data_IF_463391924819
#
_entry.id   IF_463391924819
#
_cell.length_a   1.000
_cell.length_b   1.000
_cell.length_c   1.000
_cell.angle_alpha   90.00
_cell.angle_beta   90.00
_cell.angle_gamma   90.00
#
_symmetry.space_group_name_H-M   'P 1'
#
loop_
_entity.id
_entity.type
_entity.pdbx_description
1 polymer ?
#
# COMPACT_ATOMS: atom_id res chain seq x y z
N UNK A 1 -7.00 12.80 70.25
CA UNK A 1 -5.44 12.85 69.55
C UNK A 1 -6.41 12.54 68.00
N UNK A 2 -5.79 13.62 67.34
CA UNK A 2 -5.50 13.75 66.07
C UNK A 2 -6.15 12.99 65.01
N UNK A 3 -6.54 13.15 63.60
CA UNK A 3 -7.09 14.44 62.75
C UNK A 3 -7.78 13.53 61.55
N UNK A 4 -8.62 13.96 60.68
CA UNK A 4 -9.06 15.34 59.76
C UNK A 4 -8.32 14.39 58.33
N UNK A 5 -9.28 14.38 57.22
CA UNK A 5 -9.45 14.63 56.04
C UNK A 5 -8.21 13.70 55.03
N UNK A 6 -8.83 13.65 53.85
CA UNK A 6 -9.60 13.99 52.77
C UNK A 6 -9.53 13.34 51.34
N UNK A 7 -10.33 12.94 50.73
CA UNK A 7 -10.56 12.54 49.23
C UNK A 7 -9.29 12.80 48.51
N UNK A 8 -9.07 12.11 47.66
CA UNK A 8 -8.85 11.81 46.10
C UNK A 8 -9.20 11.31 44.98
N UNK A 9 -9.90 11.86 44.00
CA UNK A 9 -10.49 11.19 42.90
C UNK A 9 -9.85 10.21 41.72
N UNK A 10 -9.32 8.96 41.36
CA UNK A 10 -8.65 8.62 40.68
C UNK A 10 -9.91 8.65 39.42
N UNK A 11 -9.08 9.69 38.33
CA UNK A 11 -9.11 9.57 36.74
C UNK A 11 -7.77 10.62 36.26
N UNK A 12 -7.60 9.48 35.44
CA UNK A 12 -6.37 10.32 34.28
C UNK A 12 -6.33 8.76 33.24
N UNK A 13 -6.86 8.87 32.07
CA UNK A 13 -6.40 8.34 31.15
C UNK A 13 -5.11 8.79 30.69
N UNK A 14 -4.46 7.47 30.45
CA UNK A 14 -2.98 7.47 30.00
C UNK A 14 -2.88 7.15 28.55
N UNK A 15 -3.26 8.29 27.68
CA UNK A 15 -2.68 8.74 26.19
C UNK A 15 -1.32 8.41 26.38
N UNK A 16 -0.57 7.53 25.64
CA UNK A 16 0.62 7.85 25.33
C UNK A 16 1.06 8.87 24.66
N UNK A 17 2.10 9.95 25.19
CA UNK A 17 2.45 11.30 24.80
C UNK A 17 3.35 11.28 23.71
N UNK A 18 3.75 10.82 22.55
CA UNK A 18 4.16 10.86 21.69
C UNK A 18 5.18 11.91 21.94
N UNK A 19 6.43 11.74 22.11
CA UNK A 19 7.73 12.25 22.32
C UNK A 19 8.40 13.18 20.85
N UNK A 20 7.90 14.09 20.38
CA UNK A 20 8.53 14.79 19.24
C UNK A 20 10.44 14.78 19.23
N UNK A 21 10.87 14.05 17.97
CA UNK A 21 11.87 13.90 17.84
C UNK A 21 12.95 15.40 18.16
N UNK A 22 13.32 15.42 19.13
CA UNK A 22 13.98 16.66 19.25
C UNK A 22 15.41 16.01 19.25
N UNK A 23 15.92 16.08 17.93
CA UNK A 23 17.83 15.63 17.77
C UNK A 23 17.77 15.47 16.10
N UNK A 24 16.89 14.97 15.33
CA UNK A 24 17.13 14.40 13.94
C UNK A 24 16.98 15.63 13.05
N UNK A 25 17.97 16.02 12.19
CA UNK A 25 17.44 16.70 11.08
C UNK A 25 16.23 16.38 10.32
N UNK A 26 15.66 17.66 9.68
CA UNK A 26 14.00 17.33 8.79
C UNK A 26 15.21 16.55 7.40
N UNK A 27 14.99 15.02 7.53
CA UNK A 27 15.04 14.43 6.63
C UNK A 27 15.37 14.52 5.19
N UNK A 28 16.39 14.26 4.58
CA UNK A 28 15.94 14.73 3.41
C UNK A 28 14.68 14.34 2.38
N UNK A 29 14.20 14.98 1.72
CA UNK A 29 13.17 13.87 0.67
C UNK A 29 13.22 14.15 -0.70
N UNK A 30 13.16 12.87 -1.23
CA UNK A 30 13.90 12.72 -2.19
C UNK A 30 12.15 12.07 -3.30
N UNK A 31 11.95 13.28 -4.40
CA UNK A 31 10.91 13.04 -4.82
C UNK A 31 10.33 12.30 -6.09
N UNK A 32 9.81 11.40 -6.18
CA UNK A 32 9.85 10.45 -8.03
C UNK A 32 8.80 10.48 -8.52
N UNK A 33 8.34 11.04 -9.84
CA UNK A 33 6.95 10.60 -10.66
C UNK A 33 7.17 9.96 -11.11
N UNK A 34 6.29 8.52 -11.21
CA UNK A 34 5.73 7.89 -12.04
C UNK A 34 5.04 8.22 -13.11
N UNK A 35 5.25 7.84 -14.51
CA UNK A 35 4.71 8.59 -15.58
C UNK A 35 5.19 7.72 -17.03
N UNK A 36 3.97 7.82 -18.03
CA UNK A 36 4.40 6.61 -18.81
C UNK A 36 5.10 7.46 -20.16
N UNK A 37 5.95 7.12 -20.35
CA UNK A 37 6.99 8.11 -21.57
C UNK A 37 6.30 8.65 -22.70
N UNK A 38 5.02 8.03 -23.03
CA UNK A 38 3.99 8.47 -23.90
C UNK A 38 3.39 9.32 -23.40
N UNK A 39 2.82 9.66 -22.32
CA UNK A 39 1.80 10.49 -21.41
C UNK A 39 2.28 11.91 -21.45
N UNK A 40 2.95 12.63 -22.59
CA UNK A 40 3.34 13.94 -22.93
C UNK A 40 2.35 15.21 -21.86
N UNK A 41 0.80 14.53 -22.36
CA UNK A 41 0.11 15.60 -21.97
C UNK A 41 0.26 15.72 -20.29
N UNK A 42 0.44 14.80 -19.68
CA UNK A 42 0.73 14.61 -17.99
C UNK A 42 2.17 14.55 -17.83
N UNK A 43 3.19 14.62 -18.30
CA UNK A 43 5.02 15.44 -18.22
C UNK A 43 4.48 16.68 -18.26
N UNK A 44 3.64 17.28 -18.94
CA UNK A 44 3.72 18.50 -19.16
C UNK A 44 3.40 19.55 -17.96
N UNK A 45 1.83 18.90 -17.50
CA UNK A 45 0.75 18.98 -16.55
C UNK A 45 2.31 18.80 -14.77
N UNK A 46 3.04 18.02 -14.45
CA UNK A 46 3.28 18.15 -14.06
C UNK A 46 4.84 18.66 -14.02
N UNK A 47 5.61 19.07 -15.21
CA UNK A 47 6.62 20.04 -15.16
C UNK A 47 6.20 21.39 -14.36
N UNK A 48 4.48 21.53 -15.04
CA UNK A 48 4.03 23.09 -14.42
C UNK A 48 4.15 23.08 -12.94
N UNK A 49 3.29 21.91 -12.67
CA UNK A 49 3.16 21.77 -10.35
C UNK A 49 4.79 21.81 -10.40
N UNK A 50 5.63 21.05 -10.84
CA UNK A 50 7.30 21.07 -10.24
C UNK A 50 7.59 22.57 -10.18
N UNK A 51 7.24 22.85 -11.58
CA UNK A 51 8.03 24.48 -11.41
C UNK A 51 7.14 25.88 -10.91
N UNK A 52 5.96 25.46 -10.81
CA UNK A 52 5.30 26.59 -9.77
C UNK A 52 5.21 26.55 -8.23
N UNK A 53 5.70 24.99 -7.87
CA UNK A 53 6.14 24.92 -6.69
C UNK A 53 7.60 24.79 -6.13
N UNK A 54 8.43 25.28 -7.14
CA UNK A 54 9.78 25.09 -6.62
C UNK A 54 9.91 23.29 -6.19
N UNK A 55 9.55 22.60 -6.54
CA UNK A 55 9.61 20.92 -6.11
C UNK A 55 11.14 20.61 -7.15
N UNK A 56 11.88 19.74 -6.75
CA UNK A 56 12.36 18.80 -7.67
C UNK A 56 12.26 17.86 -7.58
N UNK A 57 11.79 16.73 -8.59
CA UNK A 57 12.10 15.76 -8.68
C UNK A 57 12.64 14.63 -9.77
N UNK A 58 12.49 13.19 -9.36
CA UNK A 58 13.23 12.31 -10.94
C UNK A 58 11.78 11.69 -11.58
N UNK A 59 11.88 11.85 -12.92
CA UNK A 59 10.52 11.03 -13.17
C UNK A 59 11.21 9.75 -13.55
N UNK A 60 10.58 8.67 -12.85
CA UNK A 60 10.19 7.46 -13.40
C UNK A 60 9.69 6.92 -14.65
N UNK A 61 10.12 6.27 -15.51
CA UNK A 61 9.45 5.56 -16.80
C UNK A 61 8.91 4.29 -16.38
N UNK A 62 7.09 4.89 -16.29
CA UNK A 62 6.36 3.81 -16.04
C UNK A 62 6.54 2.57 -17.43
N UNK A 63 6.28 1.53 -16.85
CA UNK A 63 6.10 0.59 -17.95
C UNK A 63 4.74 0.72 -18.75
N UNK A 64 4.19 0.61 -19.86
CA UNK A 64 2.68 0.55 -20.32
C UNK A 64 2.10 -1.09 -20.04
N UNK A 65 0.79 -1.30 -19.80
CA UNK A 65 0.35 -2.71 -19.94
C UNK A 65 0.88 -3.51 -20.67
N UNK A 66 0.75 -3.24 -22.15
CA UNK A 66 1.36 -4.23 -23.37
C UNK A 66 3.09 -4.52 -23.83
N UNK A 67 3.43 -4.08 -22.66
CA UNK A 67 4.96 -4.00 -22.98
C UNK A 67 5.41 -5.85 -22.97
N UNK A 68 6.23 -6.20 -23.81
CA UNK A 68 7.00 -7.45 -23.38
C UNK A 68 7.68 -7.90 -21.99
N UNK A 69 7.62 -6.81 -21.76
CA UNK A 69 8.10 -7.11 -19.88
C UNK A 69 6.87 -7.54 -19.03
N UNK A 70 5.97 -6.86 -19.08
CA UNK A 70 4.56 -7.40 -18.37
C UNK A 70 4.12 -9.25 -18.84
N UNK A 71 4.44 -9.13 -20.41
CA UNK A 71 4.44 -10.42 -20.88
C UNK A 71 5.35 -11.35 -20.04
N UNK A 72 6.31 -11.51 -20.03
CA UNK A 72 7.11 -12.59 -18.98
C UNK A 72 7.13 -12.09 -17.78
N UNK A 73 6.74 -11.12 -17.19
CA UNK A 73 6.29 -11.64 -15.46
C UNK A 73 5.23 -12.56 -15.52
N UNK A 74 4.12 -12.16 -16.56
CA UNK A 74 2.94 -12.68 -16.14
C UNK A 74 3.12 -14.28 -16.65
N UNK A 75 3.84 -14.91 -17.54
CA UNK A 75 4.29 -16.32 -17.48
C UNK A 75 4.84 -16.62 -16.14
N UNK A 76 6.15 -15.93 -15.53
CA UNK A 76 6.29 -16.48 -13.66
C UNK A 76 4.90 -16.69 -12.78
N UNK A 77 4.72 -15.60 -12.91
CA UNK A 77 3.00 -15.73 -11.92
C UNK A 77 2.48 -17.03 -12.17
N UNK A 78 2.25 -17.12 -13.51
CA UNK A 78 1.41 -18.25 -13.78
C UNK A 78 1.72 -19.52 -13.30
N UNK A 79 3.64 -19.78 -13.96
CA UNK A 79 3.87 -20.87 -13.44
C UNK A 79 4.03 -20.87 -11.57
N UNK A 80 3.95 -20.00 -10.90
CA UNK A 80 3.68 -20.01 -9.40
C UNK A 80 2.56 -20.12 -9.07
N UNK A 81 1.61 -19.98 -10.11
CA UNK A 81 0.35 -20.21 -9.53
C UNK A 81 -0.01 -21.63 -9.74
N UNK A 82 0.57 -22.16 -11.05
CA UNK A 82 0.31 -23.88 -11.08
C UNK A 82 1.20 -24.02 -10.39
N UNK A 83 2.01 -24.26 -10.05
CA UNK A 83 2.71 -25.04 -9.00
C UNK A 83 2.06 -24.86 -7.67
N UNK A 84 1.56 -23.74 -7.43
CA UNK A 84 1.32 -23.57 -6.13
C UNK A 84 -0.60 -24.40 -5.81
N UNK A 85 -1.05 -24.16 -6.59
CA UNK A 85 -2.55 -25.24 -6.89
C UNK A 85 -2.05 -26.65 -7.03
N UNK A 86 -0.63 -27.17 -7.49
CA UNK A 86 -0.50 -28.98 -7.36
C UNK A 86 0.30 -29.02 -5.88
N UNK A 87 0.52 -28.42 -5.51
CA UNK A 87 1.16 -28.90 -4.08
C UNK A 87 -0.19 -28.76 -2.53
N UNK A 88 -0.95 -28.78 -3.00
CA UNK A 88 -2.12 -29.32 -2.22
C UNK A 88 -1.66 -30.56 -2.00
N UNK A 89 -1.17 -31.29 -2.35
CA UNK A 89 -1.02 -32.68 -1.60
C UNK A 89 0.55 -32.78 -1.28
N UNK A 90 1.77 -32.07 -0.95
CA UNK A 90 2.65 -31.81 -0.15
C UNK A 90 2.93 -30.63 0.29
N UNK A 91 3.55 -30.80 1.86
CA UNK A 91 3.52 -29.92 3.06
C UNK A 91 4.53 -28.83 2.48
N UNK A 92 4.34 -27.73 1.56
CA UNK A 92 5.38 -26.64 1.87
C UNK A 92 4.56 -25.54 2.10
N UNK A 93 4.40 -24.77 3.32
CA UNK A 93 2.95 -23.71 3.00
C UNK A 93 3.97 -22.43 2.90
N UNK A 94 3.52 -21.44 2.62
CA UNK A 94 3.90 -20.34 2.28
C UNK A 94 4.85 -19.60 3.69
N UNK A 95 6.09 -19.26 3.15
CA UNK A 95 6.68 -18.77 4.68
C UNK A 95 7.37 -17.44 4.01
N UNK A 96 7.20 -16.00 4.39
CA UNK A 96 8.06 -15.35 4.50
C UNK A 96 9.56 -15.57 5.15
N UNK A 97 10.71 -14.85 4.26
CA UNK A 97 11.78 -14.89 4.63
C UNK A 97 12.09 -14.32 5.78
N UNK A 98 12.92 -15.08 6.86
CA UNK A 98 13.06 -14.58 8.05
C UNK A 98 14.03 -13.46 8.53
N UNK A 99 14.84 -12.96 6.94
CA UNK A 99 15.66 -11.88 7.46
C UNK A 99 15.36 -10.40 6.79
N UNK A 100 13.81 -10.67 6.50
CA UNK A 100 13.23 -9.28 5.76
C UNK A 100 13.45 -8.24 6.37
N UNK A 101 13.30 -8.21 7.93
CA UNK A 101 13.28 -7.05 9.16
C UNK A 101 14.99 -6.71 9.21
N UNK A 102 15.93 -7.92 9.44
CA UNK A 102 17.30 -7.57 9.05
C UNK A 102 17.47 -6.79 7.95
N UNK A 103 17.70 -7.49 6.66
CA UNK A 103 17.89 -6.43 5.59
C UNK A 103 17.45 -5.18 5.37
N UNK A 104 16.30 -5.18 5.86
CA UNK A 104 15.81 -3.73 5.96
C UNK A 104 16.29 -2.24 7.13
N UNK A 105 17.35 -2.84 7.48
CA UNK A 105 17.99 -1.82 8.12
C UNK A 105 19.66 -1.83 8.00
N UNK A 106 19.85 -2.96 7.51
CA UNK A 106 21.36 -3.07 6.69
C UNK A 106 22.21 -2.11 5.98
N UNK A 107 22.59 -1.29 6.49
CA UNK A 107 23.58 -0.21 5.56
C UNK A 107 25.05 -0.37 4.95
N UNK A 108 25.44 -1.71 4.50
CA UNK A 108 26.53 -2.35 4.15
C UNK A 108 26.36 -3.07 2.70
N UNK A 109 25.10 -3.79 3.29
CA UNK A 109 25.37 -4.47 1.36
C UNK A 109 25.05 -3.65 0.35
N UNK A 110 25.28 -3.87 -1.15
CA UNK A 110 24.86 -3.31 -1.86
C UNK A 110 23.14 -4.12 -2.07
N UNK A 111 22.04 -3.16 -2.31
CA UNK A 111 20.97 -4.01 -3.01
C UNK A 111 21.09 -5.41 -4.31
N UNK A 112 21.80 -6.64 -3.90
CA UNK A 112 21.75 -7.52 -4.72
C UNK A 112 20.12 -7.74 -5.49
N UNK A 113 20.06 -8.22 -7.06
CA UNK A 113 19.22 -8.93 -7.04
C UNK A 113 18.99 -10.14 -7.09
N UNK A 114 17.33 -9.92 -6.64
CA UNK A 114 16.69 -11.50 -6.31
C UNK A 114 15.67 -11.71 -6.56
N UNK A 115 15.19 -13.14 -6.49
CA UNK A 115 13.73 -13.30 -5.92
C UNK A 115 13.02 -12.83 -7.87
N UNK A 116 11.91 -11.91 -7.48
CA UNK A 116 11.19 -11.74 -9.27
C UNK A 116 11.91 -10.27 -9.74
N UNK A 117 13.69 -10.11 -9.41
CA UNK A 117 14.48 -9.23 -10.00
C UNK A 117 14.59 -9.83 -11.72
N UNK A 118 14.86 -11.34 -11.30
CA UNK A 118 15.59 -11.62 -12.49
C UNK A 118 14.28 -11.83 -13.80
N UNK A 119 12.86 -11.51 -12.98
CA UNK A 119 11.49 -12.02 -14.44
C UNK A 119 12.02 -10.67 -15.29
N UNK A 120 12.42 -10.29 -15.37
CA UNK A 120 12.78 -9.17 -16.26
C UNK A 120 13.83 -9.68 -17.43
N UNK A 121 14.66 -10.38 -17.04
CA UNK A 121 15.74 -10.54 -18.11
C UNK A 121 15.30 -12.21 -18.32
N UNK A 122 14.94 -13.21 -18.06
CA UNK A 122 14.66 -14.35 -18.10
C UNK A 122 13.22 -14.37 -18.23
N UNK A 123 13.27 -15.98 -19.05
CA UNK A 123 11.52 -16.61 -19.74
C UNK A 123 11.94 -17.91 -18.47
N UNK A 124 10.85 -18.64 -17.90
CA UNK A 124 10.52 -19.56 -17.29
C UNK A 124 10.94 -20.72 -18.32
N UNK A 125 11.84 -21.84 -18.07
CA UNK A 125 12.11 -22.57 -18.86
C UNK A 125 11.38 -23.58 -19.42
N UNK A 126 10.17 -23.73 -18.89
CA UNK A 126 8.89 -24.28 -19.27
C UNK A 126 7.99 -23.24 -19.59
N UNK A 127 7.35 -23.17 -20.33
CA UNK A 127 6.77 -22.44 -21.04
C UNK A 127 4.80 -22.98 -20.48
N UNK A 128 3.83 -22.15 -19.07
CA UNK A 128 3.21 -22.75 -19.02
C UNK A 128 2.02 -23.22 -20.19
N UNK A 129 1.61 -24.93 -19.80
CA UNK A 129 0.93 -25.22 -20.66
C UNK A 129 -0.84 -25.07 -20.41
N UNK A 130 -1.17 -24.12 -20.97
CA UNK A 130 -2.43 -22.82 -20.62
C UNK A 130 -3.56 -24.25 -21.60
N UNK A 131 -4.17 -24.82 -21.09
CA UNK A 131 -5.51 -25.13 -21.41
C UNK A 131 -6.67 -24.30 -21.96
N UNK A 132 -6.64 -24.20 -23.31
CA UNK A 132 -8.16 -23.67 -23.92
C UNK A 132 -7.19 -22.47 -24.98
N UNK A 133 -7.84 -22.58 -26.11
CA UNK A 133 -8.12 -21.13 -26.91
C UNK A 133 -9.16 -20.35 -26.80
N UNK A 134 -8.88 -19.31 -25.76
CA UNK A 134 -10.24 -17.96 -25.65
C UNK A 134 -9.18 -17.32 -26.33
N UNK A 135 -10.51 -16.61 -27.24
CA UNK A 135 -9.80 -15.51 -28.62
C UNK A 135 -8.78 -14.53 -28.27
N UNK A 136 -8.02 -14.08 -28.35
CA UNK A 136 -6.94 -12.79 -28.49
C UNK A 136 -6.32 -12.08 -27.77
N UNK A 137 -6.75 -12.52 -26.46
CA UNK A 137 -6.22 -11.74 -25.41
C UNK A 137 -5.13 -13.12 -24.76
N UNK A 138 -3.80 -12.87 -24.80
CA UNK A 138 -2.88 -13.85 -24.75
C UNK A 138 -2.62 -14.68 -23.38
N UNK A 139 -3.39 -13.77 -22.29
CA UNK A 139 -3.23 -14.36 -21.00
C UNK A 139 -4.35 -15.16 -20.37
N UNK A 140 -5.01 -16.55 -19.85
CA UNK A 140 -5.62 -16.71 -18.92
C UNK A 140 -6.00 -15.88 -17.96
N UNK A 141 -7.35 -15.43 -17.53
CA UNK A 141 -7.69 -14.81 -16.71
C UNK A 141 -6.97 -15.62 -15.31
N UNK A 142 -6.25 -14.88 -14.71
CA UNK A 142 -5.49 -15.47 -13.61
C UNK A 142 -6.25 -14.48 -12.68
N UNK A 143 -6.68 -15.19 -11.10
CA UNK A 143 -7.17 -14.56 -9.76
C UNK A 143 -5.96 -14.09 -9.45
N UNK A 144 -6.45 -12.84 -8.58
CA UNK A 144 -5.10 -12.13 -7.99
C UNK A 144 -5.23 -13.14 -6.49
N UNK A 145 -4.12 -13.44 -6.45
CA UNK A 145 -3.81 -13.61 -4.69
C UNK A 145 -4.55 -12.80 -3.53
N UNK A 146 -5.02 -13.75 -2.86
CA UNK A 146 -5.59 -12.96 -1.25
C UNK A 146 -4.47 -13.13 -0.16
N UNK A 147 -4.27 -12.50 0.47
CA UNK A 147 -3.49 -13.20 1.85
C UNK A 147 -2.37 -13.29 1.26
N UNK A 148 -1.27 -14.06 1.90
CA UNK A 148 -0.15 -14.63 1.48
C UNK A 148 0.15 -14.65 0.06
N UNK A 149 -0.68 -15.81 -1.01
CA UNK A 149 -0.20 -16.34 -2.03
C UNK A 149 -1.69 -17.47 -2.54
N UNK A 150 -2.92 -16.78 -1.22
CA UNK A 150 -3.86 -18.11 -1.36
C UNK A 150 -5.05 -17.54 -2.55
N UNK A 151 -4.87 -18.50 -3.97
CA UNK A 151 -5.63 -18.04 -4.98
C UNK A 151 -6.73 -18.80 -4.95
N UNK A 152 -7.92 -18.09 -5.03
CA UNK A 152 -9.49 -18.43 -5.12
C UNK A 152 -9.25 -18.77 -6.84
N UNK A 153 -10.29 -19.68 -6.84
CA UNK A 153 -10.75 -19.87 -8.26
C UNK A 153 -11.83 -19.38 -9.05
N UNK A 154 -11.40 -18.35 -10.48
CA UNK A 154 -12.38 -17.98 -10.81
C UNK A 154 -13.23 -18.02 -11.10
N UNK A 155 -14.91 -17.79 -10.71
CA UNK A 155 -16.22 -18.13 -10.70
C UNK A 155 -16.57 -17.29 -12.13
N UNK A 156 -18.01 -17.24 -12.76
CA UNK A 156 -18.27 -16.25 -13.65
C UNK A 156 -18.55 -14.77 -13.61
N UNK A 157 -18.69 -14.54 -12.03
CA UNK A 157 -18.89 -13.44 -11.16
C UNK A 157 -18.01 -12.82 -10.27
N UNK A 158 -17.19 -13.43 -10.97
CA UNK A 158 -15.52 -12.59 -9.71
C UNK A 158 -15.49 -11.14 -10.59
N UNK A 159 -14.88 -10.38 -9.32
CA UNK A 159 -15.25 -8.59 -9.59
C UNK A 159 -14.12 -8.25 -10.15
N UNK A 160 -13.84 -7.70 -11.36
CA UNK A 160 -12.79 -7.02 -11.71
C UNK A 160 -11.61 -6.96 -11.08
N UNK A 161 -11.57 -6.38 -9.83
CA UNK A 161 -10.59 -6.08 -9.12
C UNK A 161 -9.78 -7.38 -8.22
N UNK A 162 -10.40 -8.53 -8.96
CA UNK A 162 -10.23 -9.77 -8.17
C UNK A 162 -9.28 -10.39 -9.72
N UNK A 163 -9.08 -10.21 -10.81
CA UNK A 163 -8.83 -10.44 -11.66
C UNK A 163 -7.33 -9.99 -12.12
N UNK A 164 -6.60 -11.24 -12.15
CA UNK A 164 -4.77 -9.96 -12.44
C UNK A 164 -4.94 -9.88 -13.85
N UNK A 165 -4.24 -8.87 -14.05
CA UNK A 165 -4.37 -7.95 -15.63
C UNK A 165 -3.29 -6.86 -15.79
N UNK A 166 -2.30 -7.28 -17.39
CA UNK A 166 -1.66 -6.57 -17.85
C UNK A 166 -1.32 -5.31 -16.93
N UNK A 167 -2.50 -4.22 -16.75
CA UNK A 167 -2.24 -2.95 -15.96
C UNK A 167 -2.15 -2.96 -14.90
N UNK A 168 -2.76 -3.82 -14.23
CA UNK A 168 -1.86 -4.10 -12.77
C UNK A 168 -0.65 -4.60 -12.49
N UNK A 169 0.14 -5.66 -13.27
CA UNK A 169 1.62 -6.21 -13.32
C UNK A 169 2.38 -4.75 -13.67
N UNK A 170 1.93 -4.69 -14.88
CA UNK A 170 2.73 -2.97 -15.10
C UNK A 170 2.91 -1.37 -14.18
N UNK A 171 1.39 -1.39 -13.24
CA UNK A 171 1.43 -0.70 -12.25
C UNK A 171 3.11 -0.84 -11.28
N UNK A 172 2.45 -2.65 -10.90
CA UNK A 172 3.28 -3.06 -9.87
C UNK A 172 4.66 -2.50 -10.09
N UNK A 173 5.20 -2.96 -11.22
CA UNK A 173 6.49 -3.01 -11.93
C UNK A 173 7.13 -1.74 -11.76
N UNK A 174 6.06 -0.32 -11.95
CA UNK A 174 6.52 0.80 -12.35
C UNK A 174 6.80 1.46 -11.03
N UNK A 175 6.35 1.04 -9.47
CA UNK A 175 6.30 1.55 -8.97
C UNK A 175 7.38 1.15 -8.08
N UNK A 176 7.50 -0.65 -8.29
CA UNK A 176 8.60 -0.98 -7.66
C UNK A 176 10.17 -0.62 -7.75
N UNK A 177 10.22 -0.04 -9.75
CA UNK A 177 11.11 0.47 -10.16
C UNK A 177 11.81 1.69 -9.20
N UNK A 178 10.56 2.99 -9.26
CA UNK A 178 10.93 3.53 -8.39
C UNK A 178 11.37 3.53 -7.09
N UNK A 179 10.88 2.57 -6.11
CA UNK A 179 11.57 2.00 -4.95
C UNK A 179 13.18 1.29 -5.18
N UNK A 180 13.10 1.18 -6.15
CA UNK A 180 14.46 0.42 -5.88
C UNK A 180 15.26 1.83 -6.57
N UNK A 181 15.14 2.64 -7.61
CA UNK A 181 15.73 3.93 -7.88
C UNK A 181 15.97 4.79 -6.23
N UNK A 182 15.03 4.37 -5.80
CA UNK A 182 15.33 5.07 -3.98
C UNK A 182 16.48 4.43 -3.40
N UNK A 183 15.86 3.24 -3.22
CA UNK A 183 17.05 2.73 -2.32
C UNK A 183 18.25 1.94 -3.37
N UNK A 184 18.54 2.08 -4.29
CA UNK A 184 19.79 1.84 -4.93
C UNK A 184 20.92 3.02 -5.40
N UNK A 185 20.25 4.41 -5.17
CA UNK A 185 20.74 5.65 -5.09
C UNK A 185 22.29 5.63 -4.13
N UNK A 186 23.21 6.06 -4.82
CA UNK A 186 24.19 6.53 -4.43
C UNK A 186 25.15 6.62 -2.98
N UNK A 187 24.33 7.73 -2.78
CA UNK A 187 24.71 8.39 -0.92
C UNK A 187 23.66 7.72 -0.18
N UNK A 188 22.32 6.43 -0.57
CA UNK A 188 21.73 5.86 0.60
C UNK A 188 22.83 4.71 1.28
N UNK A 189 23.97 4.68 1.16
CA UNK A 189 25.54 3.95 2.45
C UNK A 189 25.83 4.77 3.06
N UNK A 190 25.67 5.92 2.95
CA UNK A 190 26.17 7.10 3.97
C UNK A 190 25.56 6.60 4.87
N UNK A 191 26.30 6.37 6.24
CA UNK A 191 26.04 5.98 7.89
C UNK A 191 25.59 7.18 8.15
N UNK A 192 25.37 8.69 7.86
CA UNK A 192 25.00 9.38 8.86
C UNK A 192 23.60 9.65 8.19
N UNK A 193 23.42 9.02 7.34
CA UNK A 193 22.18 9.52 6.50
C UNK A 193 20.45 8.52 6.59
N UNK A 194 20.47 8.02 7.91
CA UNK A 194 19.28 7.00 7.97
C UNK A 194 18.03 7.34 7.84
N UNK A 195 17.59 8.64 7.91
CA UNK A 195 16.64 9.26 7.92
C UNK A 195 15.83 9.93 6.38
N UNK A 196 16.60 9.64 5.38
CA UNK A 196 16.04 9.87 4.07
C UNK A 196 14.96 9.34 3.75
N UNK A 197 13.67 10.46 2.71
CA UNK A 197 12.47 9.84 2.63
C UNK A 197 12.45 9.62 1.23
N UNK A 198 11.63 9.04 0.41
CA UNK A 198 11.38 8.80 -0.37
C UNK A 198 9.54 9.24 -0.33
N UNK A 199 9.02 10.57 -1.38
CA UNK A 199 7.85 10.80 -2.33
C UNK A 199 7.95 10.29 -3.29
N UNK A 200 6.80 8.96 -3.67
CA UNK A 200 6.27 8.89 -4.78
C UNK A 200 5.09 9.57 -5.44
N UNK A 201 4.93 9.47 -6.70
CA UNK A 201 3.48 10.10 -6.90
C UNK A 201 3.34 9.56 -8.27
N UNK A 202 2.06 9.26 -8.71
CA UNK A 202 1.89 9.21 -10.21
C UNK A 202 1.09 10.24 -10.66
N UNK A 203 1.77 10.65 -12.17
CA UNK A 203 1.19 11.62 -13.12
C UNK A 203 -0.18 12.56 -13.47
N UNK A 204 -1.08 11.70 -12.19
CA UNK A 204 -2.17 11.95 -12.85
C UNK A 204 -2.86 12.80 -11.25
N UNK A 205 -1.88 13.41 -10.48
CA UNK A 205 -2.26 14.30 -9.66
C UNK A 205 -2.55 15.63 -9.27
N UNK A 206 -3.40 16.20 -8.73
CA UNK A 206 -3.76 17.59 -8.90
C UNK A 206 -3.16 18.75 -8.08
N UNK A 207 -2.42 18.78 -6.89
CA UNK A 207 -1.88 19.74 -6.02
C UNK A 207 -1.20 18.74 -5.35
N UNK A 208 0.11 19.31 -5.30
CA UNK A 208 0.95 19.28 -3.71
C UNK A 208 0.75 20.13 -3.42
N UNK A 209 0.39 20.44 -2.44
CA UNK A 209 0.17 21.46 -1.32
C UNK A 209 0.70 21.24 0.18
N UNK A 210 2.10 20.83 -0.30
CA UNK A 210 2.74 19.65 0.64
C UNK A 210 3.66 20.86 1.94
N UNK A 211 3.36 20.82 3.00
CA UNK A 211 4.12 20.86 4.31
C UNK A 211 4.97 19.20 4.24
N UNK A 212 5.57 18.59 3.85
CA UNK A 212 6.04 17.11 4.23
C UNK A 212 7.03 17.24 4.90
N UNK A 213 7.69 18.36 5.18
CA UNK A 213 8.55 18.45 6.86
C UNK A 213 8.09 18.39 7.96
N UNK A 214 6.43 18.94 7.66
CA UNK A 214 6.30 18.82 9.16
C UNK A 214 5.98 17.13 9.17
N UNK A 215 4.97 16.70 8.78
CA UNK A 215 4.65 15.21 8.55
C UNK A 215 6.22 14.61 9.57
N UNK A 216 6.51 14.42 8.82
CA UNK A 216 7.86 13.56 9.15
C UNK A 216 8.31 14.06 10.64
N UNK A 217 7.82 15.13 11.51
CA UNK A 217 8.12 14.91 13.09
C UNK A 217 7.26 14.95 13.93
N UNK A 218 6.07 14.20 13.64
CA UNK A 218 5.01 13.52 13.72
C UNK A 218 5.15 11.78 13.67
N UNK A 219 5.76 11.30 12.75
CA UNK A 219 5.89 9.88 12.62
C UNK A 219 6.13 9.36 13.47
N UNK A 220 5.82 8.31 14.41
CA UNK A 220 6.17 7.50 15.21
C UNK A 220 7.99 6.77 14.65
N UNK A 221 8.42 6.14 15.72
CA UNK A 221 10.12 5.85 15.31
C UNK A 221 9.94 4.71 14.80
N UNK A 222 10.52 4.64 13.45
CA UNK A 222 10.59 3.37 12.42
C UNK A 222 9.39 3.29 11.60
N UNK A 223 8.57 4.45 11.60
CA UNK A 223 7.41 4.15 10.28
C UNK A 223 8.15 3.84 8.61
N UNK A 224 7.64 3.15 8.07
CA UNK A 224 8.05 2.26 6.74
C UNK A 224 7.44 3.43 5.27
N UNK A 225 6.31 3.33 5.98
CA UNK A 225 5.29 4.51 4.21
C UNK A 225 3.82 5.12 5.35
N UNK A 226 4.15 5.98 4.69
CA UNK A 226 2.81 7.21 4.67
C UNK A 226 1.65 7.67 3.50
N UNK A 227 0.72 7.18 3.50
CA UNK A 227 -0.28 7.38 2.50
C UNK A 227 -0.28 9.32 2.42
N UNK A 228 0.05 9.94 1.33
CA UNK A 228 -0.36 10.89 1.48
C UNK A 228 -1.63 11.47 0.54
N UNK A 229 -2.10 10.43 -0.08
CA UNK A 229 -3.40 10.70 -0.40
C UNK A 229 -3.76 8.61 -0.68
N UNK A 230 -4.72 8.35 -0.54
CA UNK A 230 -5.86 7.37 -0.87
C UNK A 230 -7.20 7.50 -1.59
N UNK A 231 -7.54 6.19 -1.80
CA UNK A 231 -9.11 6.23 -2.05
C UNK A 231 -9.58 5.19 -1.42
N UNK A 232 -11.38 5.17 -1.77
CA UNK A 232 -11.99 3.91 -1.34
C UNK A 232 -11.63 2.97 -0.23
N UNK A 233 -10.96 3.69 1.23
CA UNK A 233 -10.50 3.50 2.33
C UNK A 233 -11.23 4.55 3.63
N UNK A 234 -11.90 3.55 4.56
CA UNK A 234 -11.70 4.46 6.16
C UNK A 234 -10.39 4.30 6.36
N UNK A 235 -9.59 5.47 6.37
CA UNK A 235 -7.74 5.52 6.82
C UNK A 235 -8.69 6.33 8.06
N UNK A 236 -9.48 7.31 8.68
CA UNK A 236 -10.22 7.55 9.67
C UNK A 236 -10.69 6.61 10.77
N UNK A 237 -10.66 5.31 10.88
CA UNK A 237 -11.09 3.88 11.41
C UNK A 237 -9.97 3.62 12.80
N UNK A 238 -8.95 4.01 12.78
CA UNK A 238 -7.85 4.34 14.17
C UNK A 238 -8.10 5.81 14.31
N UNK A 239 -8.05 5.67 16.11
CA UNK A 239 -8.10 7.27 16.15
C UNK A 239 -6.74 8.01 15.87
N UNK A 240 -6.85 9.56 15.16
CA UNK A 240 -5.66 10.21 15.24
C UNK A 240 -5.02 10.04 16.13
N UNK A 241 -3.23 9.86 16.01
CA UNK A 241 -2.09 10.34 16.30
C UNK A 241 -1.45 11.77 17.04
N UNK A 242 -2.23 12.56 15.50
CA UNK A 242 -2.24 13.89 16.13
C UNK A 242 -2.34 14.85 15.01
N UNK A 243 -2.74 15.77 15.09
CA UNK A 243 -3.37 17.27 14.27
C UNK A 243 -2.06 17.79 13.27
N UNK A 244 -2.24 18.25 12.72
CA UNK A 244 -1.31 19.39 11.77
C UNK A 244 -1.87 19.74 10.40
N UNK A 245 -2.23 21.46 10.53
CA UNK A 245 -2.52 21.89 9.47
C UNK A 245 -3.82 21.94 9.04
N UNK A 246 -4.95 21.31 9.49
CA UNK A 246 -6.48 20.97 9.03
C UNK A 246 -6.33 19.42 8.65
N UNK A 247 -4.85 18.77 8.70
CA UNK A 247 -4.83 17.27 8.97
C UNK A 247 -4.82 16.32 9.97
N UNK A 248 -4.97 15.44 10.49
CA UNK A 248 -4.88 14.06 11.06
C UNK A 248 -4.19 13.16 10.47
N UNK A 249 -3.08 12.83 11.22
CA UNK A 249 -2.18 11.61 11.13
C UNK A 249 -2.84 10.12 12.10
N UNK A 250 -3.55 9.29 10.66
CA UNK A 250 -3.77 8.31 11.48
C UNK A 250 -3.19 6.35 11.08
N UNK A 251 -3.08 5.94 12.12
CA UNK A 251 -2.22 4.71 11.81
C UNK A 251 -3.21 3.69 10.35
N UNK A 252 -2.86 3.44 9.61
CA UNK A 252 -3.62 3.23 8.34
C UNK A 252 -4.09 1.55 8.67
N UNK A 253 -5.40 1.89 8.28
CA UNK A 253 -5.92 0.07 7.87
C UNK A 253 -6.40 -0.52 7.05
N UNK A 254 -6.69 0.30 5.97
CA UNK A 254 -6.57 -0.65 4.39
C UNK A 254 -6.53 0.23 3.32
N UNK A 255 -5.32 0.73 3.67
CA UNK A 255 -5.27 1.96 2.55
C UNK A 255 -5.60 1.46 0.65
N UNK A 256 -5.85 1.97 -0.13
CA UNK A 256 -6.29 2.39 -1.74
C UNK A 256 -5.41 3.09 -2.23
N UNK A 257 -5.27 2.67 -3.58
CA UNK A 257 -4.82 3.40 -4.25
C UNK A 257 -3.15 3.70 -4.33
N UNK A 258 -2.16 4.10 -5.27
CA UNK A 258 -0.77 4.04 -5.08
C UNK A 258 -0.86 5.90 -5.62
N UNK A 259 -1.39 6.51 -6.09
CA UNK A 259 -1.26 8.11 -6.62
C UNK A 259 -0.64 9.14 -5.31
N UNK A 260 -0.14 9.07 -4.37
CA UNK A 260 0.68 9.46 -3.23
C UNK A 260 1.44 8.66 -2.28
N UNK A 261 2.67 8.10 -2.03
CA UNK A 261 2.87 8.29 -0.49
C UNK A 261 4.13 8.24 -0.75
N UNK A 262 4.51 8.13 0.66
CA UNK A 262 6.01 8.19 1.23
C UNK A 262 6.69 7.18 1.89
N UNK A 263 7.83 6.92 1.65
CA UNK A 263 8.51 5.49 2.18
C UNK A 263 10.11 6.46 3.47
N UNK A 264 10.31 5.79 4.25
CA UNK A 264 12.02 6.04 5.04
C UNK A 264 12.64 4.97 4.18
N UNK A 265 13.87 5.18 4.36
CA UNK A 265 15.26 4.28 3.56
C UNK A 265 14.60 3.03 4.49
N UNK A 266 14.49 3.17 5.37
CA UNK A 266 14.43 1.37 5.90
C UNK A 266 13.29 0.88 5.70
N UNK A 267 12.00 1.57 5.51
CA UNK A 267 10.43 1.16 5.03
C UNK A 267 10.86 0.55 3.20
N UNK A 268 11.10 1.54 2.48
CA UNK A 268 11.37 1.16 1.36
C UNK A 268 12.35 -0.04 1.01
N UNK A 269 13.03 -0.35 1.87
CA UNK A 269 14.19 -1.84 1.67
C UNK A 269 12.97 -2.61 2.58
N UNK A 270 12.04 -2.28 3.49
CA UNK A 270 11.60 -3.43 3.77
C UNK A 270 10.47 -3.98 2.57
N UNK A 271 9.48 -3.22 2.00
CA UNK A 271 8.53 -3.09 1.21
C UNK A 271 9.35 -3.68 -0.32
N UNK A 272 10.34 -3.47 -0.42
CA UNK A 272 10.66 -4.09 -1.70
C UNK A 272 11.48 -5.44 -1.21
N UNK A 273 11.48 -5.87 -0.39
CA UNK A 273 12.24 -7.48 0.01
C UNK A 273 10.58 -8.32 0.29
N UNK A 274 9.59 -7.63 0.65
CA UNK A 274 8.30 -8.33 0.48
C UNK A 274 7.51 -7.83 -1.23
N UNK A 275 8.06 -6.96 -2.01
CA UNK A 275 7.26 -6.88 -3.45
C UNK A 275 8.31 -7.73 -4.21
N UNK A 276 9.47 -8.67 -3.48
CA UNK A 276 10.15 -8.86 -4.54
C UNK A 276 10.29 -10.76 -4.49
N UNK A 277 9.69 -10.91 -3.06
CA UNK A 277 9.20 -12.66 -2.91
C UNK A 277 8.51 -13.29 -4.02
N UNK A 278 9.05 -14.18 -4.49
CA UNK A 278 8.65 -14.96 -5.84
C UNK A 278 6.74 -15.27 -5.83
N UNK A 279 6.52 -15.94 -4.24
CA UNK A 279 5.03 -16.28 -4.42
C UNK A 279 4.19 -14.97 -3.82
N UNK A 280 4.65 -14.09 -3.89
CA UNK A 280 3.94 -13.08 -3.63
C UNK A 280 3.70 -11.81 -4.60
N UNK A 281 5.02 -11.69 -5.27
CA UNK A 281 5.55 -10.69 -6.06
C UNK A 281 4.18 -11.18 -7.12
N UNK A 282 3.76 -9.56 -7.78
CA UNK A 282 3.07 -9.38 -8.77
C UNK A 282 1.49 -10.54 -9.21
N UNK A 283 1.26 -11.22 -7.78
CA UNK A 283 0.38 -11.79 -7.36
C UNK A 283 -0.95 -11.05 -7.91
N UNK A 284 -1.01 -9.87 -7.22
CA UNK A 284 -2.78 -8.96 -7.53
C UNK A 284 -2.38 -7.49 -7.58
N UNK A 285 -3.18 -7.21 -7.86
CA UNK A 285 -2.84 -5.14 -7.75
C UNK A 285 -1.86 -4.99 -6.47
N UNK A 286 -0.92 -3.88 -6.80
CA UNK A 286 -0.05 -3.40 -5.50
C UNK A 286 -0.67 -2.90 -4.68
N UNK A 287 -1.49 -2.19 -4.55
CA UNK A 287 -2.54 -1.43 -3.56
C UNK A 287 -2.93 -2.49 -2.74
N UNK A 288 -3.49 -3.78 -3.05
CA UNK A 288 -3.95 -4.57 -2.20
C UNK A 288 -2.74 -5.38 -1.43
N UNK A 289 -2.26 -5.58 -2.23
CA UNK A 289 -0.50 -6.21 -1.65
C UNK A 289 0.28 -4.68 -0.41
N UNK A 290 0.18 -3.55 -0.79
CA UNK A 290 0.16 -2.53 0.40
C UNK A 290 -0.95 -3.22 1.76
N UNK A 291 -2.09 -2.89 1.34
CA UNK A 291 -3.14 -3.34 2.36
C UNK A 291 -3.14 -4.73 3.30
N UNK A 292 -2.71 -5.95 2.23
CA UNK A 292 -2.14 -6.86 2.81
C UNK A 292 -0.96 -7.02 4.10
N UNK A 293 0.18 -6.17 3.24
CA UNK A 293 2.00 -6.32 4.06
C UNK A 293 1.16 -4.88 5.49
N UNK A 294 0.39 -4.48 5.39
CA UNK A 294 -0.10 -3.41 6.59
C UNK A 294 -0.91 -4.10 7.06
N UNK A 295 -2.19 -5.00 7.29
CA UNK A 295 -2.89 -5.84 7.99
C UNK A 295 -2.14 -6.73 8.65
N UNK A 296 -1.23 -7.53 7.68
CA UNK A 296 -0.49 -8.57 8.66
C UNK A 296 0.87 -7.84 9.08
N UNK A 297 0.77 -6.71 9.41
CA UNK A 297 1.78 -5.69 10.52
C UNK A 297 3.02 -6.37 10.41
N UNK A 298 3.57 -6.33 8.79
CA UNK A 298 4.69 -6.58 7.61
C UNK A 298 5.25 -4.75 7.89
N UNK A 299 3.98 -4.04 7.73
CA UNK A 299 4.10 -2.69 7.70
C UNK A 299 3.63 -1.90 8.14
N UNK A 300 4.79 -0.59 8.91
CA UNK A 300 4.18 0.17 9.96
C UNK A 300 3.90 1.50 9.17
N UNK A 301 2.13 1.47 9.16
CA UNK A 301 1.90 2.39 7.82
C UNK A 301 0.78 3.63 8.62
N UNK A 302 1.09 4.62 7.84
CA UNK A 302 0.12 5.79 8.53
C UNK A 302 -0.53 6.43 7.31
N UNK A 303 -1.50 7.61 7.25
CA UNK A 303 -2.43 8.08 6.61
C UNK A 303 -2.68 9.53 7.15
N UNK A 304 -3.01 9.95 5.92
CA UNK A 304 -3.20 11.44 6.24
C UNK A 304 -5.02 11.40 5.61
N UNK A 305 -5.10 11.92 7.03
CA UNK A 305 -7.31 12.05 6.51
C UNK A 305 -7.09 13.61 7.02
N UNK A 306 -7.78 14.53 6.03
CA UNK A 306 -8.23 14.28 4.77
C UNK A 306 -6.54 14.08 3.59
N UNK A 307 -6.87 13.74 2.87
CA UNK A 307 -5.53 13.07 1.54
C UNK A 307 -5.01 14.53 1.45
N UNK A 308 -3.74 14.50 1.59
CA UNK A 308 -2.96 15.71 1.11
C UNK A 308 -3.00 16.32 -0.43
N UNK A 309 -2.77 14.41 -1.07
CA UNK A 309 -2.50 14.60 -2.43
C UNK A 309 -3.78 14.16 -3.19
N UNK A 310 -4.70 14.65 -4.12
CA UNK A 310 -5.95 14.07 -4.57
C UNK A 310 -5.46 13.78 -6.17
N UNK A 311 -5.83 12.49 -6.57
CA UNK A 311 -5.92 12.21 -7.95
C UNK A 311 -7.04 12.80 -9.12
N UNK A 312 -6.37 13.48 -9.77
CA UNK A 312 -7.32 13.77 -10.83
C UNK A 312 -8.65 12.74 -11.53
N UNK A 313 -9.95 12.94 -10.93
CA UNK A 313 -10.62 12.00 -11.56
C UNK A 313 -11.17 12.29 -13.40
N UNK A 314 -10.43 12.03 -14.14
CA UNK A 314 -10.86 12.15 -15.41
C UNK A 314 -12.51 11.86 -16.10
N UNK A 315 -13.03 12.88 -16.93
CA UNK A 315 -14.60 13.17 -16.87
C UNK A 315 -15.40 11.65 -16.95
N UNK A 316 -14.79 10.51 -17.63
CA UNK A 316 -14.97 9.36 -17.71
C UNK A 316 -15.14 8.47 -16.52
N UNK A 317 -14.28 8.32 -15.50
CA UNK A 317 -14.88 8.25 -14.37
C UNK A 317 -15.86 8.72 -13.64
N UNK A 318 -16.41 9.99 -13.63
CA UNK A 318 -17.29 10.79 -13.12
C UNK A 318 -18.82 9.82 -13.52
N UNK A 319 -19.43 9.42 -14.96
CA UNK A 319 -20.26 8.60 -15.22
C UNK A 319 -20.26 7.64 -14.90
N UNK A 320 -19.16 6.90 -14.41
CA UNK A 320 -19.28 5.53 -13.92
C UNK A 320 -19.98 5.71 -11.78
N UNK A 321 -19.04 6.69 -11.60
CA UNK A 321 -19.53 7.37 -10.07
C UNK A 321 -21.23 7.40 -9.90
N UNK A 322 -21.63 8.66 -10.78
CA UNK A 322 -23.17 8.60 -10.96
C UNK A 322 -23.59 7.55 -11.30
N UNK A 323 -23.69 6.10 -11.79
CA UNK A 323 -24.67 5.28 -12.26
C UNK A 323 -24.40 4.38 -10.87
N UNK A 324 -23.37 4.21 -10.26
CA UNK A 324 -23.60 3.55 -9.13
C UNK A 324 -23.92 4.08 -7.50
N UNK A 325 -24.11 5.07 -7.26
CA UNK A 325 -24.45 6.28 -6.96
C UNK A 325 -26.07 6.02 -7.28
N UNK A 326 -26.31 5.79 -8.07
CA UNK A 326 -27.71 5.98 -8.64
C UNK A 326 -28.36 4.49 -8.50
N UNK A 327 -27.53 3.37 -8.50
CA UNK A 327 -28.33 2.20 -8.09
C UNK A 327 -27.61 1.66 -6.41
N UNK A 328 -27.06 2.30 -5.86
CA UNK A 328 -27.15 2.11 -3.97
C UNK A 328 -28.02 2.69 -3.41
N UNK A 329 -29.12 3.26 -3.89
CA UNK A 329 -30.52 4.36 -3.41
C UNK A 329 -31.13 3.08 -3.54
N UNK A 330 -31.66 2.14 -4.15
CA UNK A 330 -32.49 1.12 -3.84
C UNK A 330 -32.51 -0.03 -3.38
N UNK A 331 -31.13 -0.22 -3.27
CA UNK A 331 -30.79 -2.00 -2.37
C UNK A 331 -30.47 -1.74 -1.01
N UNK A 332 -30.84 -1.11 -0.41
CA UNK A 332 -30.91 -1.40 1.22
C UNK A 332 -32.30 -1.61 2.18
N UNK A 333 -31.94 -2.38 1.24
CA UNK A 333 -33.50 -3.48 2.16
C UNK A 333 -33.23 -4.60 2.34
N UNK A 334 -31.97 -5.01 3.21
CA UNK A 334 -31.75 -6.56 3.64
C UNK A 334 -31.46 -7.22 4.90
N UNK A 335 -32.24 -7.28 5.57
CA UNK A 335 -32.38 -7.45 7.31
C UNK A 335 -31.32 -7.94 7.70
N UNK A 336 -30.72 -6.94 8.26
CA UNK A 336 -29.74 -7.47 9.64
C UNK A 336 -30.41 -8.36 10.48
N UNK A 337 -29.58 -9.88 10.78
CA UNK A 337 -30.03 -10.64 11.88
C UNK A 337 -30.06 -9.76 13.17
N UNK A 338 -30.62 -9.57 14.07
CA UNK A 338 -30.67 -9.63 15.75
C UNK A 338 -30.05 -10.75 16.22
N UNK A 339 -29.35 -10.29 16.47
CA UNK A 339 -28.52 -11.29 17.71
C UNK A 339 -28.70 -11.11 18.95
N UNK A 340 -29.53 -11.44 19.87
CA UNK A 340 -30.42 -11.67 20.53
C UNK A 340 -30.05 -10.90 22.31
N UNK A 341 -30.42 -9.73 22.95
CA UNK A 341 -29.78 -9.36 24.13
C UNK A 341 -30.44 -10.16 25.14
N UNK A 342 -29.66 -10.48 25.86
CA UNK A 342 -29.81 -10.83 27.51
C UNK A 342 -30.37 -10.00 28.18
N UNK A 343 -31.21 -9.86 28.41
CA UNK A 343 -32.42 -9.34 29.33
C UNK A 343 -32.85 -9.38 30.82
N UNK A 344 -31.66 -9.15 31.65
CA UNK A 344 -31.70 -9.31 33.02
C UNK A 344 -32.79 -8.12 33.62
N UNK A 345 -33.72 -9.01 34.49
CA UNK A 345 -34.92 -8.40 34.49
C UNK A 345 -34.92 -8.23 36.61
N UNK A 346 -34.78 -6.87 37.36
CA UNK A 346 -34.48 -6.72 38.23
C UNK A 346 -35.64 -6.21 38.91
N UNK A 347 -36.27 -6.79 40.28
CA UNK A 347 -37.28 -6.34 41.43
C UNK A 347 -38.90 -7.09 41.14
N UNK A 348 -39.70 -7.67 41.82
CA UNK A 348 -38.96 -7.33 43.80
C UNK A 348 -40.52 -8.52 43.93
N UNK A 349 -40.26 -9.35 45.37
CA UNK A 349 -40.70 -9.22 46.38
C UNK A 349 -40.88 -10.47 47.70
N UNK A 350 -40.44 -10.79 48.43
CA UNK A 350 -40.99 -10.24 49.89
C UNK A 350 -41.71 -11.70 50.31
N UNK A 351 -41.94 -12.05 51.25
CA UNK A 351 -42.29 -13.05 52.15
C UNK A 351 -41.95 -14.81 52.17
N UNK A 352 -41.61 -15.25 53.21
CA UNK A 352 -41.80 -15.64 54.44
C UNK A 352 -40.30 -15.48 55.02
#
# INVERSE_FOLDING_TARGET
MTNADSSSAATMSNTPKIRPHLGIGIPRTHIYVISLAERQDRREQMELLRTTQNLTWTVVDAVPGNATLVNRIFDWVTLYHTESSSKVLGTSSFRWPEEINALSVSTHEPWKQSGSDTWSETSPSSKPKFPGKFGSSTYANLACATEDDSILALANDTPKWMVLSPAKVACWHSHVSAIRLFVERQDAHDRHRGDDVAVILEDDIDDISIRLSQIWTFLPAGWDIVFLGHCWSDESYYPALTEFADTYLHPSYYPKCTHAYALSLSGARRLLQHLRYPPFAYSRALDQAYAWLIRSGRLRSYSIVPSLIVQKKSAASRAHVRRSQSQTADEVSVVVPRHPRHRVNPRRNRVE
#
